data_IF_892654338867
#
_entry.id   IF_892654338867
#
_cell.length_a   1.000
_cell.length_b   1.000
_cell.length_c   1.000
_cell.angle_alpha   90.00
_cell.angle_beta   90.00
_cell.angle_gamma   90.00
#
_symmetry.space_group_name_H-M   'P 1'
#
loop_
_entity.id
_entity.type
_entity.pdbx_description
1 polymer ?
#
# COMPACT_ATOMS: atom_id res chain seq x y z
N UNK A 1 -20.93 3.31 9.69
CA UNK A 1 -20.26 2.96 8.61
C UNK A 1 -18.58 3.53 9.32
N UNK A 2 -18.29 3.16 10.22
CA UNK A 2 -16.81 4.18 10.10
C UNK A 2 -15.84 3.37 11.47
N UNK A 3 -15.86 1.69 11.99
CA UNK A 3 -15.30 1.43 12.61
C UNK A 3 -14.10 0.42 11.54
N UNK A 4 -14.26 0.80 10.32
CA UNK A 4 -13.55 -0.31 9.55
C UNK A 4 -12.08 0.35 8.65
N UNK A 5 -12.25 1.86 8.78
CA UNK A 5 -11.34 2.56 8.03
C UNK A 5 -10.25 2.78 9.36
N UNK A 6 -10.62 2.90 10.84
CA UNK A 6 -9.97 3.12 11.68
C UNK A 6 -9.24 1.95 12.06
N UNK A 7 -9.48 0.84 11.82
CA UNK A 7 -8.54 -0.41 11.85
C UNK A 7 -8.01 -0.85 10.89
N UNK A 8 -7.66 -0.46 9.74
CA UNK A 8 -6.87 -0.02 8.51
C UNK A 8 -6.03 0.71 8.23
N UNK A 9 -5.98 1.64 8.94
CA UNK A 9 -5.10 3.09 9.24
C UNK A 9 -4.17 2.62 10.42
N UNK A 10 -4.36 2.44 11.61
CA UNK A 10 -3.99 1.43 12.85
C UNK A 10 -3.06 0.38 12.21
N UNK A 11 -3.07 -0.23 12.05
CA UNK A 11 -2.61 -1.67 11.49
C UNK A 11 -1.77 -1.14 10.09
N UNK A 12 -1.82 -0.65 8.93
CA UNK A 12 -1.15 0.07 8.64
C UNK A 12 0.16 1.39 9.03
N UNK A 13 -0.77 1.90 9.63
CA UNK A 13 0.68 2.46 10.85
C UNK A 13 1.57 1.40 11.50
N UNK A 14 0.79 0.60 12.28
CA UNK A 14 2.20 -0.23 13.27
C UNK A 14 2.56 -1.22 11.74
N UNK A 15 2.20 -1.10 10.41
CA UNK A 15 3.04 -2.06 9.90
C UNK A 15 4.52 -1.51 9.30
N UNK A 16 3.99 -0.12 9.04
CA UNK A 16 5.41 0.89 8.71
C UNK A 16 5.73 1.26 9.58
N UNK A 17 5.38 1.94 10.47
CA UNK A 17 6.19 1.71 12.15
C UNK A 17 7.45 1.06 12.66
N UNK A 18 6.82 -0.36 12.36
CA UNK A 18 8.07 -1.96 12.66
C UNK A 18 8.92 -1.33 11.55
N UNK A 19 8.68 -1.37 10.29
CA UNK A 19 9.29 -1.62 8.98
C UNK A 19 10.72 -0.15 9.02
N UNK A 20 10.30 0.54 10.34
CA UNK A 20 10.84 1.88 10.71
C UNK A 20 10.84 3.16 9.54
N UNK A 21 9.54 3.07 9.25
CA UNK A 21 9.30 4.27 8.88
C UNK A 21 8.02 5.49 9.62
N UNK A 22 8.54 6.53 8.91
CA UNK A 22 7.92 7.41 10.40
C UNK A 22 6.25 7.56 9.22
N UNK A 23 5.08 7.65 10.45
CA UNK A 23 3.68 7.57 9.45
C UNK A 23 2.96 8.90 9.86
N UNK A 24 2.84 9.64 9.15
CA UNK A 24 2.32 10.50 9.86
C UNK A 24 0.79 10.62 9.09
N UNK A 25 -0.54 10.95 9.43
CA UNK A 25 -1.43 11.12 8.89
C UNK A 25 -1.71 12.76 8.21
N UNK A 26 -2.12 12.43 6.92
CA UNK A 26 -2.46 14.00 6.16
C UNK A 26 -3.87 13.55 6.13
N UNK A 27 -4.73 14.18 6.34
CA UNK A 27 -6.47 13.65 5.83
C UNK A 27 -6.68 12.40 6.06
N UNK A 28 -7.16 12.05 5.11
CA UNK A 28 -7.76 10.75 4.85
C UNK A 28 -6.85 9.34 4.75
N UNK A 29 -5.33 9.97 4.12
CA UNK A 29 -4.45 8.95 3.79
C UNK A 29 -3.23 9.46 4.96
N UNK A 30 -2.87 8.33 4.30
CA UNK A 30 -1.21 8.19 5.41
C UNK A 30 -0.04 8.41 4.72
N UNK A 31 0.97 9.25 5.68
CA UNK A 31 2.67 9.18 4.86
C UNK A 31 3.66 8.64 5.76
N UNK A 32 3.96 7.63 5.13
CA UNK A 32 4.74 6.86 5.73
C UNK A 32 6.57 6.97 5.16
N UNK A 33 7.49 8.36 5.68
CA UNK A 33 8.60 8.78 5.31
C UNK A 33 9.59 8.11 5.48
N UNK A 34 10.67 8.00 5.25
CA UNK A 34 11.87 7.04 5.37
C UNK A 34 12.63 8.36 4.85
N UNK A 35 14.29 8.18 5.47
CA UNK A 35 15.56 9.15 4.91
C UNK A 35 15.95 8.74 3.47
N UNK A 36 15.37 7.95 2.58
CA UNK A 36 15.95 7.67 1.27
C UNK A 36 14.39 7.82 0.38
N UNK A 37 13.13 7.58 0.76
CA UNK A 37 12.03 7.09 0.45
C UNK A 37 10.64 7.76 0.74
N UNK A 38 9.40 8.82 0.58
CA UNK A 38 8.42 8.63 0.90
C UNK A 38 7.48 8.13 0.24
N UNK A 39 6.49 7.10 0.97
CA UNK A 39 5.59 5.98 0.58
C UNK A 39 4.25 6.75 1.02
N UNK A 40 2.97 7.45 -0.03
CA UNK A 40 2.20 7.64 0.30
C UNK A 40 0.91 6.64 0.88
N UNK A 41 0.20 6.25 1.80
CA UNK A 41 -0.36 5.35 1.66
C UNK A 41 -1.89 6.04 2.34
N UNK A 42 -2.50 5.03 1.15
CA UNK A 42 -4.20 5.38 0.57
C UNK A 42 -4.78 4.28 0.97
N UNK A 43 -5.83 4.66 2.16
CA UNK A 43 -7.08 3.91 2.08
C UNK A 43 -7.82 3.53 1.45
N UNK A 44 -8.01 2.73 0.46
CA UNK A 44 -9.09 2.85 -0.92
C UNK A 44 -9.99 1.86 -0.59
N UNK A 45 -11.10 1.86 -1.52
CA UNK A 45 -11.50 0.34 -1.70
C UNK A 45 -11.56 0.33 -3.30
N UNK A 46 -12.29 -0.74 -3.42
CA UNK A 46 -12.09 -1.21 -4.90
C UNK A 46 -12.43 0.23 -6.30
N UNK A 47 -13.83 0.56 -5.74
CA UNK A 47 -14.47 1.53 -6.35
C UNK A 47 -13.74 2.83 -6.61
N UNK A 48 -12.87 3.27 -5.48
CA UNK A 48 -12.29 4.57 -5.60
C UNK A 48 -11.46 4.79 -6.42
N UNK A 49 -11.33 6.36 -6.84
CA UNK A 49 -10.21 6.93 -7.85
C UNK A 49 -8.80 7.01 -7.32
N UNK A 50 -8.02 6.41 -8.40
CA UNK A 50 -6.84 5.50 -8.31
C UNK A 50 -6.27 6.96 -8.43
N UNK A 51 -5.41 7.82 -7.32
CA UNK A 51 -5.03 8.82 -7.64
C UNK A 51 -3.45 9.04 -8.62
N UNK A 52 -3.66 9.67 -9.41
CA UNK A 52 -2.39 9.74 -10.44
C UNK A 52 -1.12 10.00 -10.46
N UNK A 53 -0.79 10.83 -9.30
CA UNK A 53 0.12 11.01 -8.86
C UNK A 53 1.09 10.85 -7.95
N UNK A 54 2.48 10.53 -8.04
CA UNK A 54 3.05 10.31 -6.57
C UNK A 54 4.43 9.63 -6.84
N UNK A 55 5.35 9.30 -6.65
CA UNK A 55 6.71 8.37 -6.85
C UNK A 55 6.36 6.69 -6.32
N UNK A 56 6.10 6.84 -5.22
CA UNK A 56 5.75 5.28 -4.68
C UNK A 56 4.21 5.46 -3.64
N UNK A 57 3.42 4.58 -4.01
CA UNK A 57 1.78 4.88 -3.23
C UNK A 57 1.77 3.07 -2.59
N UNK A 58 0.91 3.02 -1.34
CA UNK A 58 0.79 2.04 -0.74
C UNK A 58 -0.76 2.39 -0.62
N UNK A 59 -1.68 0.93 -1.24
CA UNK A 59 -2.69 1.11 -1.51
C UNK A 59 -3.28 0.02 -0.05
N UNK A 60 -4.33 0.37 0.92
CA UNK A 60 -4.28 -0.15 1.86
C UNK A 60 -5.94 -0.74 1.90
N UNK A 61 -6.77 -1.90 1.55
CA UNK A 61 -7.95 -2.00 1.39
C UNK A 61 -8.32 -3.73 1.82
N UNK A 62 -9.20 -4.22 1.66
CA UNK A 62 -9.95 -5.28 2.16
C UNK A 62 -8.72 -6.53 1.36
N UNK A 63 -8.89 -7.59 1.43
CA UNK A 63 -7.94 -9.07 0.80
C UNK A 63 -9.10 -9.04 -0.03
N UNK A 64 -10.31 -9.27 -0.16
CA UNK A 64 -11.08 -9.34 -1.39
C UNK A 64 -11.05 -8.05 -2.69
N UNK A 65 -11.36 -6.90 -1.80
CA UNK A 65 -10.69 -5.75 -3.12
C UNK A 65 -9.51 -5.43 -3.32
N UNK A 66 -8.21 -6.30 -2.72
CA UNK A 66 -6.73 -6.19 -3.01
C UNK A 66 -6.52 -6.82 -4.18
N UNK A 67 -7.09 -7.75 -4.28
CA UNK A 67 -7.20 -8.30 -5.64
C UNK A 67 -7.83 -8.07 -6.82
N UNK A 68 -8.87 -6.92 -6.67
CA UNK A 68 -9.84 -6.23 -7.67
C UNK A 68 -8.75 -4.85 -7.91
N UNK A 69 -8.27 -4.44 -6.88
CA UNK A 69 -6.98 -3.35 -7.06
C UNK A 69 -6.00 -3.08 -7.96
N UNK A 70 -5.47 -4.34 -7.77
CA UNK A 70 -3.89 -4.85 -8.01
C UNK A 70 -4.14 -4.83 -9.69
N UNK A 71 -5.44 -5.77 -10.40
CA UNK A 71 -5.84 -5.55 -12.04
C UNK A 71 -6.24 -4.61 -12.50
N UNK A 72 -6.75 -3.85 -11.14
CA UNK A 72 -7.02 -1.95 -12.25
C UNK A 72 -5.50 -1.30 -12.46
N UNK A 73 -4.53 -1.45 -11.39
CA UNK A 73 -3.51 -0.74 -11.40
C UNK A 73 -2.63 -1.23 -12.38
N UNK A 74 -2.70 -3.14 -12.13
CA UNK A 74 -1.80 -3.07 -13.46
C UNK A 74 -2.29 -2.86 -14.88
N UNK A 75 -3.48 -3.05 -14.85
CA UNK A 75 -4.07 -2.46 -16.23
C UNK A 75 -4.31 -0.76 -16.77
N UNK A 76 -3.94 -0.30 -15.63
CA UNK A 76 -4.04 1.66 -16.08
C UNK A 76 -2.53 1.46 -16.34
N UNK A 77 -1.71 0.85 -16.12
CA UNK A 77 -0.19 0.86 -16.30
C UNK A 77 0.17 1.92 -16.36
N UNK A 78 0.36 2.23 -14.83
CA UNK A 78 0.68 3.71 -14.01
C UNK A 78 2.59 3.57 -14.24
N UNK A 79 2.99 4.91 -14.53
CA UNK A 79 4.33 5.08 -14.53
C UNK A 79 4.83 4.74 -12.79
N UNK A 80 4.35 5.23 -11.57
CA UNK A 80 4.79 5.10 -10.10
C UNK A 80 4.69 3.32 -9.79
N UNK A 81 5.80 3.16 -8.82
CA UNK A 81 5.11 2.20 -8.27
C UNK A 81 4.27 2.52 -7.05
N UNK A 82 3.55 0.77 -6.98
CA UNK A 82 2.61 0.68 -6.47
C UNK A 82 2.21 -0.99 -5.64
N UNK A 83 2.11 -0.76 -4.50
CA UNK A 83 1.87 -1.70 -3.72
C UNK A 83 0.26 -1.47 -2.68
N UNK A 84 -0.62 -2.56 -2.71
CA UNK A 84 -1.58 -3.23 -2.16
C UNK A 84 -1.70 -3.88 -1.47
N UNK A 85 -2.03 -3.51 0.10
CA UNK A 85 -2.33 -4.19 1.35
C UNK A 85 -3.44 -4.85 1.32
N UNK A 86 -3.85 -6.18 1.34
CA UNK A 86 -5.36 -6.57 1.53
C UNK A 86 -5.17 -7.23 3.08
N UNK A 87 -5.75 -6.24 4.04
CA UNK A 87 -6.43 -7.17 4.88
C UNK A 87 -7.45 -7.42 4.72
N UNK A 88 -7.27 -8.77 5.71
CA UNK A 88 -8.49 -9.95 6.14
C UNK A 88 -8.78 -9.86 7.07
N UNK A 89 -10.28 -10.09 7.75
CA UNK A 89 -11.21 -10.06 8.77
C UNK A 89 -10.53 -10.39 10.15
N UNK A 90 -9.18 -11.39 9.98
CA UNK A 90 -8.65 -12.11 11.28
C UNK A 90 -7.26 -11.07 11.53
N UNK A 91 -7.03 -9.84 10.90
CA UNK A 91 -6.12 -9.18 11.10
C UNK A 91 -4.89 -9.34 10.20
N UNK A 92 -4.97 -10.64 9.71
CA UNK A 92 -3.27 -10.80 8.55
C UNK A 92 -3.32 -9.56 7.61
N UNK A 93 -2.38 -9.55 6.96
CA UNK A 93 -2.20 -8.62 5.49
C UNK A 93 -1.69 -9.40 4.42
N UNK A 94 -2.04 -9.22 3.33
CA UNK A 94 -1.14 -9.98 2.23
C UNK A 94 -0.48 -8.44 1.11
N UNK A 95 0.65 -8.44 0.70
CA UNK A 95 1.20 -7.40 0.16
C UNK A 95 1.15 -7.90 -1.70
N UNK A 96 0.35 -7.28 -2.46
CA UNK A 96 0.46 -7.32 -3.57
C UNK A 96 1.45 -6.24 -4.37
N UNK A 97 2.29 -6.14 -4.36
CA UNK A 97 2.80 -5.55 -5.39
C UNK A 97 3.32 -5.48 -7.34
N UNK A 98 3.26 -4.51 -7.83
CA UNK A 98 3.64 -4.43 -9.51
C UNK A 98 4.88 -5.49 -9.22
N UNK A 99 4.20 -6.85 -10.72
CA UNK A 99 5.20 -7.69 -10.72
C UNK A 99 6.47 -7.43 -11.42
N UNK A 100 6.62 -5.95 -11.83
CA UNK A 100 8.03 -5.40 -12.29
C UNK A 100 8.75 -4.74 -10.84
N UNK A 101 8.46 -5.06 -9.76
CA UNK A 101 9.35 -4.27 -8.82
C UNK A 101 10.36 -6.10 -8.41
N UNK A 102 10.54 -6.81 -9.45
CA UNK A 102 11.55 -8.11 -9.41
C UNK A 102 13.56 -7.04 -9.77
N UNK A 103 13.37 -5.85 -8.86
CA UNK A 103 14.76 -5.42 -8.94
C UNK A 103 15.27 -5.05 -7.79
N UNK A 104 15.25 -5.78 -6.79
CA UNK A 104 16.39 -5.87 -5.93
C UNK A 104 16.74 -7.28 -6.37
N UNK A 105 18.10 -7.31 -6.68
CA UNK A 105 18.96 -8.71 -7.14
C UNK A 105 18.85 -9.43 -5.64
N UNK A 106 18.28 -10.53 -6.33
CA UNK A 106 18.45 -11.92 -5.73
C UNK A 106 19.54 -12.31 -6.46
N UNK A 107 20.47 -11.97 -6.41
CA UNK A 107 21.67 -12.54 -7.23
C UNK A 107 23.18 -12.41 -6.27
N UNK A 108 23.75 -13.82 -6.30
CA UNK A 108 24.70 -14.10 -6.00
C UNK A 108 25.08 -13.71 -4.82
N UNK A 109 25.51 -14.34 -3.57
CA UNK A 109 26.72 -14.67 -2.92
C UNK A 109 27.09 -16.30 -2.41
N UNK A 110 27.55 -17.24 -3.14
CA UNK A 110 28.00 -18.23 -2.87
C UNK A 110 28.01 -18.64 -1.31
#
# INVERSE_FOLDING_TARGET
MGAVTTSLDEQARSIFDDLGYTVSRTGTELRAERDWRVVTVTVLNSQDPIPEGGDLRCFVTRTDDATHLSRRLNRQDVSYDWAVIGITEDGDYEVVRHPGDTAMSADANT
#
